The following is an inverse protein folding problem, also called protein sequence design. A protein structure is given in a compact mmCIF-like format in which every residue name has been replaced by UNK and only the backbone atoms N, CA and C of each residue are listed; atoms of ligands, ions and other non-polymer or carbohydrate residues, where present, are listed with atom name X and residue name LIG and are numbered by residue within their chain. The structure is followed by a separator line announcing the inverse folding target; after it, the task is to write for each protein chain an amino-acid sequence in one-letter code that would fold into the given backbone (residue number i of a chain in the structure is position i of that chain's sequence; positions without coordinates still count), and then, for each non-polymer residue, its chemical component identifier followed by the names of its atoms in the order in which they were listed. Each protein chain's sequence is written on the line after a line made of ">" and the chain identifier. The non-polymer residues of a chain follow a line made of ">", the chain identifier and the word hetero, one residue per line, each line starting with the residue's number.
data_IF_594208231558
#
_entry.id   IF_594208231558
#
_cell.length_a   1.000
_cell.length_b   1.000
_cell.length_c   1.000
_cell.angle_alpha   90.00
_cell.angle_beta   90.00
_cell.angle_gamma   90.00
#
_symmetry.space_group_name_H-M   'P 1'
#
loop_
_entity.id
_entity.type
_entity.pdbx_description
1 polymer ?
#
# COMPACT_ATOMS: atom_id res chain seq x y z
N UNK A 1 -8.93 5.80 56.73
CA UNK A 1 -9.39 5.19 55.71
C UNK A 1 -10.02 5.92 54.72
N UNK A 2 -9.78 6.68 53.55
CA UNK A 2 -10.44 8.06 52.87
C UNK A 2 -11.36 7.04 51.75
N UNK A 3 -12.77 7.33 51.85
CA UNK A 3 -13.31 6.43 50.91
C UNK A 3 -13.34 7.86 49.61
N UNK A 4 -12.95 6.66 48.66
CA UNK A 4 -12.09 7.45 47.15
C UNK A 4 -13.36 7.66 46.05
N UNK A 5 -13.48 8.92 46.07
CA UNK A 5 -14.33 9.61 45.25
C UNK A 5 -14.46 8.81 43.86
N UNK A 6 -15.24 7.88 43.77
CA UNK A 6 -16.12 7.54 42.11
C UNK A 6 -16.30 8.75 41.36
N UNK A 7 -15.75 9.37 40.65
CA UNK A 7 -16.33 10.42 39.52
C UNK A 7 -16.90 8.94 38.96
N UNK A 8 -18.33 8.83 38.82
CA UNK A 8 -18.79 8.30 37.93
C UNK A 8 -19.44 9.61 36.86
N UNK A 9 -18.56 9.27 36.06
CA UNK A 9 -18.78 10.27 34.38
C UNK A 9 -20.01 9.31 33.71
N UNK A 10 -21.32 9.88 33.74
CA UNK A 10 -22.54 9.81 33.09
C UNK A 10 -22.34 10.46 31.44
N UNK A 11 -22.18 9.37 30.38
CA UNK A 11 -22.13 9.90 29.12
C UNK A 11 -23.68 9.80 29.21
N UNK A 12 -23.97 11.03 28.59
CA UNK A 12 -25.62 10.75 28.13
C UNK A 12 -25.87 10.70 26.71
N UNK A 13 -25.52 9.68 26.16
CA UNK A 13 -25.46 9.58 24.37
C UNK A 13 -27.26 9.40 23.87
N UNK A 14 -27.36 11.02 23.04
CA UNK A 14 -28.89 11.31 22.78
C UNK A 14 -28.97 10.32 21.30
N UNK A 15 -29.57 9.47 21.78
CA UNK A 15 -29.56 8.65 20.20
C UNK A 15 -30.82 9.38 19.38
N UNK A 16 -30.92 10.26 18.47
CA UNK A 16 -32.25 10.31 17.72
C UNK A 16 -32.11 9.91 16.84
N UNK A 17 -33.53 8.98 16.48
CA UNK A 17 -33.82 8.35 15.34
C UNK A 17 -34.22 9.41 14.54
N UNK A 18 -33.58 9.44 13.00
CA UNK A 18 -33.57 10.17 12.27
C UNK A 18 -35.46 10.64 11.53
N UNK A 19 -36.43 11.45 11.47
CA UNK A 19 -37.23 11.85 11.26
C UNK A 19 -37.18 11.51 9.16
N UNK A 20 -37.61 11.15 8.92
CA UNK A 20 -37.62 10.57 6.84
C UNK A 20 -36.44 9.37 7.20
N UNK A 21 -35.75 9.64 5.61
CA UNK A 21 -34.45 9.06 4.89
C UNK A 21 -33.49 9.21 5.85
N UNK A 22 -32.53 8.56 5.85
CA UNK A 22 -30.85 8.79 6.64
C UNK A 22 -30.22 7.96 5.51
N UNK A 23 -29.03 8.70 5.02
CA UNK A 23 -28.48 7.43 3.73
C UNK A 23 -27.44 7.15 4.74
N UNK A 24 -26.33 5.84 5.21
CA UNK A 24 -24.95 6.25 5.30
C UNK A 24 -24.20 4.77 4.81
N UNK A 25 -22.89 5.06 4.34
CA UNK A 25 -22.18 3.78 4.15
C UNK A 25 -22.20 2.76 4.79
N UNK A 26 -22.39 1.80 4.39
CA UNK A 26 -22.41 0.62 4.52
C UNK A 26 -21.42 -0.28 4.73
N UNK A 27 -20.88 -0.59 3.20
CA UNK A 27 -19.84 -1.28 2.74
C UNK A 27 -19.35 -0.82 1.13
N UNK A 28 -17.83 -1.54 0.98
CA UNK A 28 -17.33 -1.20 -0.39
C UNK A 28 -16.76 -3.20 -0.82
N UNK A 29 -17.30 -3.07 -2.39
CA UNK A 29 -16.84 -3.79 -3.11
C UNK A 29 -15.63 -3.43 -4.01
N UNK A 30 -14.37 -4.40 -4.12
CA UNK A 30 -13.38 -3.81 -4.80
C UNK A 30 -13.63 -4.70 -6.27
N UNK A 31 -13.52 -4.30 -6.99
CA UNK A 31 -13.42 -4.66 -8.63
C UNK A 31 -12.32 -4.18 -9.17
N UNK A 32 -11.49 -5.33 -9.05
CA UNK A 32 -10.38 -5.69 -9.36
C UNK A 32 -9.91 -6.70 -10.74
N UNK A 33 -8.90 -6.65 -11.47
CA UNK A 33 -8.59 -6.76 -13.01
C UNK A 33 -8.56 -8.55 -12.23
N UNK A 34 -8.71 -9.49 -13.68
CA UNK A 34 -8.87 -10.67 -13.25
C UNK A 34 -7.89 -11.46 -12.56
N UNK A 35 -6.59 -10.92 -11.79
CA UNK A 35 -5.60 -11.01 -11.14
C UNK A 35 -5.63 -10.54 -9.58
N UNK A 36 -6.45 -10.38 -9.60
CA UNK A 36 -6.59 -9.56 -8.49
C UNK A 36 -6.75 -9.94 -6.94
N UNK A 37 -6.15 -9.83 -5.84
CA UNK A 37 -5.73 -10.29 -4.66
C UNK A 37 -6.73 -9.96 -3.19
N UNK A 38 -7.57 -9.42 -3.56
CA UNK A 38 -8.81 -8.08 -2.51
C UNK A 38 -8.04 -6.85 -1.64
N UNK A 39 -7.23 -6.74 -2.46
CA UNK A 39 -6.35 -5.43 -1.64
C UNK A 39 -6.47 -4.34 -2.31
N UNK A 40 -5.77 -3.32 -1.96
CA UNK A 40 -5.49 -2.15 -2.71
C UNK A 40 -3.92 -1.75 -2.42
N UNK A 41 -3.30 -2.47 -3.75
CA UNK A 41 -2.21 -2.22 -3.59
C UNK A 41 -1.49 -0.95 -4.28
N UNK A 42 -0.16 -0.66 -4.25
CA UNK A 42 0.33 0.31 -4.98
C UNK A 42 0.49 0.73 -6.47
N UNK A 43 0.23 1.32 -6.85
CA UNK A 43 0.70 1.98 -8.98
C UNK A 43 -0.77 0.98 -9.06
N UNK A 44 -1.95 0.64 -8.68
CA UNK A 44 -3.17 0.09 -8.89
C UNK A 44 -3.98 0.94 -9.49
N UNK A 45 -4.61 0.40 -10.33
CA UNK A 45 -6.06 1.01 -11.02
C UNK A 45 -7.33 0.35 -10.74
N UNK A 46 -8.10 0.97 -10.16
CA UNK A 46 -9.33 -0.17 -9.60
C UNK A 46 -10.71 0.39 -9.35
N UNK A 47 -11.84 -0.21 -9.47
CA UNK A 47 -12.99 0.01 -9.41
C UNK A 47 -13.63 -0.45 -7.74
N UNK A 48 -14.86 0.66 -7.23
CA UNK A 48 -15.05 0.25 -6.07
C UNK A 48 -16.54 0.83 -6.54
N UNK A 49 -17.53 -0.27 -6.20
CA UNK A 49 -18.91 -0.47 -5.83
C UNK A 49 -18.69 -0.19 -4.57
N UNK A 50 -20.13 0.71 -4.37
CA UNK A 50 -20.52 1.16 -2.77
C UNK A 50 -21.43 0.57 -2.58
N UNK A 51 -21.91 0.05 -0.76
CA UNK A 51 -23.37 -0.29 -0.71
C UNK A 51 -23.56 0.43 0.33
N UNK A 52 -24.49 1.63 0.53
CA UNK A 52 -25.34 2.33 1.07
C UNK A 52 -26.86 1.65 1.61
N UNK A 53 -26.47 2.12 2.74
CA UNK A 53 -27.61 1.87 3.80
C UNK A 53 -28.35 2.82 4.37
N UNK A 54 -30.31 2.69 4.09
CA UNK A 54 -31.26 3.92 5.04
C UNK A 54 -31.25 3.33 6.00
N UNK A 55 -30.58 4.04 7.14
CA UNK A 55 -31.16 4.02 8.48
C UNK A 55 -32.49 4.59 9.27
N UNK A 56 -32.93 5.44 8.27
CA UNK A 56 -33.79 6.66 8.61
C UNK A 56 -35.17 5.38 8.47
N UNK A 57 -36.28 6.33 8.68
CA UNK A 57 -37.69 5.68 9.10
C UNK A 57 -38.82 5.74 7.60
N UNK A 58 -37.93 6.53 6.39
CA UNK A 58 -38.44 6.74 5.38
C UNK A 58 -37.79 6.44 4.48
N UNK A 59 -38.36 5.81 2.64
CA UNK A 59 -37.53 5.90 1.48
C UNK A 59 -36.49 7.01 0.85
N UNK A 60 -35.96 6.91 0.36
CA UNK A 60 -35.39 7.46 -0.56
C UNK A 60 -34.94 7.44 -1.78
N UNK A 61 -35.23 7.99 -3.20
CA UNK A 61 -35.12 7.87 -4.29
C UNK A 61 -34.27 8.45 -5.17
N UNK A 62 -33.24 8.34 -6.63
CA UNK A 62 -32.57 9.18 -7.50
C UNK A 62 -31.46 9.47 -6.21
N UNK A 63 -31.02 8.58 -5.24
CA UNK A 63 -30.24 9.49 -4.31
C UNK A 63 -27.98 9.51 -5.94
N UNK A 64 -27.66 10.46 -5.51
CA UNK A 64 -26.91 11.01 -6.26
C UNK A 64 -25.49 11.07 -4.94
N UNK A 65 -24.57 10.25 -4.66
CA UNK A 65 -23.24 10.52 -3.90
C UNK A 65 -21.88 10.65 -5.01
N UNK A 66 -21.72 11.57 -4.50
CA UNK A 66 -20.15 11.98 -4.71
C UNK A 66 -19.27 12.06 -3.45
N UNK A 67 -18.00 10.95 -4.36
CA UNK A 67 -17.10 10.49 -3.10
C UNK A 67 -15.86 11.59 -3.91
N UNK A 68 -14.86 11.76 -2.52
CA UNK A 68 -13.58 12.85 -2.35
C UNK A 68 -12.89 12.47 -1.46
N UNK A 69 -11.70 12.34 -1.73
CA UNK A 69 -10.40 12.37 -0.83
C UNK A 69 -9.67 13.45 -0.98
N UNK A 70 -8.65 13.67 -0.16
CA UNK A 70 -7.58 14.44 0.02
C UNK A 70 -6.47 14.22 0.71
N UNK A 71 -6.64 12.65 0.30
CA UNK A 71 -5.37 11.76 0.56
C UNK A 71 -4.36 12.17 -0.89
N UNK A 72 -2.97 12.23 -0.67
CA UNK A 72 -2.04 12.39 -1.89
C UNK A 72 -1.81 11.44 -2.57
N UNK A 73 -2.11 10.04 -2.07
CA UNK A 73 -1.96 8.70 -2.57
C UNK A 73 -3.03 8.33 -3.21
N UNK A 74 -4.16 8.78 -3.47
CA UNK A 74 -5.02 8.32 -4.56
C UNK A 74 -5.52 9.13 -5.34
N UNK A 75 -5.80 8.82 -6.57
CA UNK A 75 -6.84 9.63 -7.21
C UNK A 75 -8.10 9.02 -7.73
N UNK A 76 -9.27 10.11 -7.48
CA UNK A 76 -10.28 9.36 -8.39
C UNK A 76 -10.83 10.18 -9.46
N UNK A 77 -10.97 9.57 -10.35
CA UNK A 77 -11.49 10.13 -11.81
C UNK A 77 -12.63 10.09 -11.77
N UNK A 78 -13.40 9.59 -11.74
CA UNK A 78 -15.38 9.45 -11.52
C UNK A 78 -15.37 9.16 -10.20
N UNK A 79 -16.08 10.44 -9.37
CA UNK A 79 -16.87 10.18 -7.66
C UNK A 79 -17.86 10.12 -7.93
N UNK A 80 -18.97 10.43 -8.87
CA UNK A 80 -20.26 10.83 -9.23
C UNK A 80 -20.77 9.07 -8.77
N UNK A 81 -21.86 8.41 -8.18
CA UNK A 81 -22.27 7.91 -8.03
C UNK A 81 -24.00 7.50 -8.08
N UNK A 82 -24.71 6.73 -8.41
CA UNK A 82 -26.42 6.57 -8.39
C UNK A 82 -26.90 5.84 -8.01
N UNK A 83 -27.54 5.61 -7.02
CA UNK A 83 -28.73 4.62 -6.15
C UNK A 83 -30.21 5.14 -6.59
N UNK A 84 -30.62 3.99 -7.04
CA UNK A 84 -32.33 4.15 -7.52
C UNK A 84 -33.57 4.57 -6.48
N UNK A 85 -33.14 3.78 -5.75
CA UNK A 85 -34.31 3.22 -4.28
C UNK A 85 -33.61 2.69 -3.41
N UNK A 86 -33.94 3.43 -2.17
CA UNK A 86 -33.48 2.83 -1.05
C UNK A 86 -34.30 2.88 0.40
N UNK A 87 -34.94 2.02 0.40
CA UNK A 87 -35.96 1.47 1.53
C UNK A 87 -35.50 1.68 2.90
N UNK A 88 -36.62 2.37 4.32
CA UNK A 88 -35.98 2.06 5.22
C UNK A 88 -35.21 0.66 6.09
N UNK A 89 -33.82 0.73 6.36
CA UNK A 89 -33.67 -0.64 7.35
C UNK A 89 -33.35 -1.08 6.12
N UNK A 90 -32.96 -0.83 4.45
CA UNK A 90 -32.68 -1.75 3.64
C UNK A 90 -31.10 -1.21 3.12
N UNK A 91 -30.10 -1.57 2.36
CA UNK A 91 -29.18 -1.41 1.63
C UNK A 91 -29.64 -1.56 0.49
N UNK A 92 -28.51 -1.03 -0.67
CA UNK A 92 -28.37 -1.02 -1.98
C UNK A 92 -27.04 -0.72 -2.10
N UNK A 93 -27.12 -1.77 -3.83
CA UNK A 93 -25.29 -1.48 -4.46
C UNK A 93 -25.63 -0.11 -4.97
N UNK A 94 -24.70 0.63 -5.61
CA UNK A 94 -24.51 1.93 -6.58
C UNK A 94 -24.70 0.89 -8.05
N UNK A 95 -25.38 1.58 -8.77
CA UNK A 95 -25.47 1.83 -10.34
C UNK A 95 -24.54 1.79 -11.08
N UNK A 96 -23.47 2.46 -10.58
CA UNK A 96 -21.92 2.21 -10.73
C UNK A 96 -21.09 2.59 -10.03
N UNK A 97 -19.51 2.21 -10.97
CA UNK A 97 -18.68 1.81 -10.21
C UNK A 97 -17.97 3.61 -9.74
N UNK A 98 -16.63 4.20 -8.76
CA UNK A 98 -15.84 4.59 -9.41
C UNK A 98 -14.46 4.42 -9.16
N UNK A 99 -13.63 4.99 -10.30
CA UNK A 99 -12.68 4.81 -10.55
C UNK A 99 -11.55 5.19 -9.96
N UNK A 100 -10.80 4.60 -9.58
CA UNK A 100 -9.53 5.04 -8.17
C UNK A 100 -8.21 4.95 -9.06
N UNK A 101 -7.06 5.46 -8.65
CA UNK A 101 -5.76 5.12 -8.86
C UNK A 101 -4.98 5.23 -7.42
N UNK A 102 -4.40 4.43 -7.54
CA UNK A 102 -3.07 4.44 -6.36
C UNK A 102 -1.95 4.99 -6.76
N UNK A 103 -1.19 6.07 -6.04
CA UNK A 103 0.19 6.22 -6.46
C UNK A 103 1.20 5.01 -6.07
N UNK A 104 2.31 5.01 -6.58
CA UNK A 104 3.82 3.94 -6.53
C UNK A 104 4.25 4.39 -5.25
N UNK A 105 4.11 5.39 -5.08
CA UNK A 105 4.76 6.08 -3.70
C UNK A 105 4.15 5.97 -2.27
N UNK A 106 3.22 5.62 -2.56
CA UNK A 106 1.78 5.02 -1.04
C UNK A 106 2.63 4.38 0.00
N UNK A 107 3.01 4.79 1.20
CA UNK A 107 3.48 3.89 1.97
C UNK A 107 2.80 2.76 2.05
N UNK A 108 3.34 1.15 2.49
CA UNK A 108 2.75 0.36 3.11
C UNK A 108 1.92 0.52 4.47
N UNK A 109 0.52 -0.12 4.32
CA UNK A 109 -0.41 0.03 5.77
C UNK A 109 -0.94 1.29 5.35
N UNK A 110 -1.08 2.07 4.61
CA UNK A 110 -1.74 3.38 4.61
C UNK A 110 -2.80 3.79 4.50
N UNK A 111 -3.64 4.31 6.00
CA UNK A 111 -4.92 4.29 5.81
C UNK A 111 -5.51 5.67 4.72
N UNK A 112 -6.37 5.56 3.47
CA UNK A 112 -6.85 6.63 2.54
C UNK A 112 -8.44 6.51 3.13
N UNK A 113 -8.60 7.77 3.23
CA UNK A 113 -9.85 8.32 3.43
C UNK A 113 -10.44 8.80 2.63
N UNK A 114 -11.86 8.40 2.72
CA UNK A 114 -12.94 8.29 1.26
C UNK A 114 -13.73 9.29 2.52
N UNK A 115 -14.33 10.33 1.95
CA UNK A 115 -15.46 11.43 2.60
C UNK A 115 -16.55 11.02 0.96
N UNK A 116 -17.79 11.07 1.55
CA UNK A 116 -19.04 10.68 0.76
C UNK A 116 -20.31 11.93 0.64
N UNK A 117 -20.39 12.37 0.08
CA UNK A 117 -22.35 13.19 0.37
C UNK A 117 -23.24 12.32 -0.65
N UNK A 118 -23.78 11.81 -0.15
CA UNK A 118 -24.96 11.74 -0.89
C UNK A 118 -26.63 12.71 -0.82
N UNK A 119 -27.38 12.88 -1.92
CA UNK A 119 -28.36 13.35 -2.04
C UNK A 119 -29.36 12.90 -3.03
N UNK A 120 -30.61 13.44 -2.65
CA UNK A 120 -31.54 13.10 -3.21
C UNK A 120 -32.51 14.48 -4.12
N UNK A 121 -31.41 15.55 -3.80
CA UNK A 121 -31.69 16.92 -4.51
C UNK A 121 -32.66 18.04 -3.88
N UNK A 122 -33.12 17.11 -2.57
CA UNK A 122 -33.80 17.54 -1.36
C UNK A 122 -33.31 17.56 0.02
N UNK A 123 -33.03 16.70 0.32
CA UNK A 123 -32.04 16.14 1.38
C UNK A 123 -30.30 15.90 0.99
N UNK A 124 -29.23 15.96 2.53
CA UNK A 124 -27.82 15.72 1.88
C UNK A 124 -28.01 14.73 3.07
N UNK A 125 -26.52 13.77 3.32
CA UNK A 125 -26.21 13.02 4.31
C UNK A 125 -24.80 12.92 3.75
N UNK A 126 -24.15 12.81 4.91
CA UNK A 126 -22.49 12.92 4.88
C UNK A 126 -22.34 11.17 5.43
N UNK A 127 -20.94 10.63 5.19
CA UNK A 127 -20.37 9.18 5.54
C UNK A 127 -19.22 9.59 4.60
N UNK A 128 -18.28 8.58 5.76
CA UNK A 128 -17.28 7.93 5.33
C UNK A 128 -16.56 6.72 5.03
N UNK A 129 -15.49 6.46 4.72
CA UNK A 129 -15.08 4.82 4.83
C UNK A 129 -13.02 4.80 5.20
N UNK A 130 -12.48 4.20 5.25
CA UNK A 130 -11.26 3.92 5.26
C UNK A 130 -10.99 2.29 4.00
N UNK A 131 -9.92 2.33 3.52
CA UNK A 131 -9.56 1.64 2.66
C UNK A 131 -7.84 1.69 3.20
N UNK A 132 -6.69 0.75 3.53
CA UNK A 132 -5.73 0.66 3.59
C UNK A 132 -5.17 -0.11 2.70
N UNK A 133 -4.08 1.10 2.15
CA UNK A 133 -3.08 0.84 0.43
C UNK A 133 -2.02 -0.38 1.29
N UNK A 134 -1.89 -1.28 0.55
CA UNK A 134 -0.43 -1.97 0.83
C UNK A 134 0.88 -1.47 -0.30
N UNK A 135 1.99 -2.06 0.12
CA UNK A 135 2.98 -1.73 -0.74
C UNK A 135 4.58 -2.61 -0.44
N UNK A 136 5.63 -2.81 -1.00
CA UNK A 136 6.71 -3.48 -0.73
C UNK A 136 7.22 -2.67 -0.10
N UNK A 137 7.91 -3.48 1.17
CA UNK A 137 9.01 -2.89 1.61
C UNK A 137 10.00 -3.25 1.86
N UNK A 138 11.37 -2.58 1.02
CA UNK A 138 12.60 -3.52 0.38
C UNK A 138 13.70 -3.29 1.82
N UNK A 139 14.85 -4.30 2.28
CA UNK A 139 15.33 -3.93 3.43
C UNK A 139 16.96 -4.92 2.56
N UNK A 140 17.92 -4.58 2.78
CA UNK A 140 19.07 -5.01 2.03
C UNK A 140 19.70 -5.68 3.45
N UNK A 141 19.87 -6.97 3.51
CA UNK A 141 20.69 -7.51 5.03
C UNK A 141 21.57 -8.67 4.58
N UNK A 142 22.38 -9.12 5.69
CA UNK A 142 23.30 -10.48 5.51
C UNK A 142 24.45 -10.41 4.24
N UNK A 143 24.96 -9.22 3.66
CA UNK A 143 26.21 -9.60 2.82
C UNK A 143 27.27 -10.65 3.58
N UNK A 144 27.51 -11.10 2.07
CA UNK A 144 28.75 -12.59 2.37
C UNK A 144 29.14 -11.93 1.38
N UNK A 145 30.77 -11.82 1.47
CA UNK A 145 31.75 -12.03 0.75
C UNK A 145 31.93 -13.26 0.22
N UNK A 146 32.79 -13.75 -0.77
CA UNK A 146 32.83 -14.92 -1.04
C UNK A 146 34.46 -14.78 -2.65
N UNK A 147 35.80 -15.16 -1.95
CA UNK A 147 36.96 -14.60 -2.34
C UNK A 147 36.82 -15.85 -3.78
N UNK A 148 37.90 -15.58 -4.78
CA UNK A 148 37.92 -16.49 -5.90
C UNK A 148 38.51 -17.40 -5.12
N UNK A 149 39.86 -17.48 -4.18
CA UNK A 149 40.20 -18.53 -3.47
C UNK A 149 40.01 -19.50 -2.51
N UNK A 150 38.88 -18.46 -1.88
CA UNK A 150 38.48 -19.34 -0.47
C UNK A 150 39.07 -19.50 0.51
N UNK A 151 40.24 -17.99 0.82
CA UNK A 151 40.61 -18.11 2.18
C UNK A 151 40.42 -17.05 3.01
N UNK A 152 39.39 -16.25 2.22
CA UNK A 152 38.55 -15.30 3.63
C UNK A 152 39.45 -13.93 3.14
N UNK A 153 39.90 -13.97 2.30
CA UNK A 153 40.81 -12.37 2.18
C UNK A 153 40.76 -12.34 0.48
N UNK A 154 40.34 -10.79 0.51
CA UNK A 154 40.09 -10.13 -1.20
C UNK A 154 41.42 -9.53 -1.09
N UNK A 155 42.60 -10.48 -2.30
CA UNK A 155 43.21 -10.32 -2.70
C UNK A 155 43.27 -8.62 -3.75
N UNK A 156 44.55 -7.98 -3.84
CA UNK A 156 44.79 -7.29 -5.35
C UNK A 156 44.43 -8.09 -6.33
N UNK A 157 43.79 -7.64 -7.36
CA UNK A 157 43.48 -8.68 -8.98
C UNK A 157 42.69 -9.71 -8.84
N UNK A 158 41.92 -10.35 -7.53
CA UNK A 158 41.01 -11.03 -7.22
C UNK A 158 39.56 -10.85 -7.25
N UNK A 159 38.94 -11.81 -8.23
CA UNK A 159 37.38 -11.51 -8.09
C UNK A 159 36.67 -12.17 -7.11
N UNK A 160 35.62 -11.41 -6.76
CA UNK A 160 35.07 -12.24 -5.73
C UNK A 160 33.40 -11.85 -5.89
N UNK A 161 32.37 -12.60 -5.05
CA UNK A 161 30.81 -12.80 -5.43
C UNK A 161 30.58 -12.03 -4.49
N UNK A 162 29.52 -11.09 -3.76
CA UNK A 162 28.68 -10.79 -2.91
C UNK A 162 27.16 -11.39 -3.05
N UNK A 163 26.85 -11.80 -1.50
CA UNK A 163 25.22 -12.51 -1.28
C UNK A 163 25.12 -11.42 -0.93
N UNK A 164 23.95 -10.86 -1.15
CA UNK A 164 22.83 -10.00 -0.58
C UNK A 164 21.41 -10.61 -0.34
N UNK A 165 21.07 -10.37 0.92
CA UNK A 165 19.01 -11.42 1.28
C UNK A 165 18.68 -9.80 0.96
N UNK A 166 17.50 -9.79 0.08
CA UNK A 166 16.72 -8.55 -0.42
C UNK A 166 15.43 -9.54 0.34
N UNK A 167 15.07 -8.70 1.36
CA UNK A 167 13.60 -9.44 2.26
C UNK A 167 12.47 -7.74 1.57
N UNK A 168 11.68 -8.72 1.80
CA UNK A 168 10.18 -7.60 1.21
C UNK A 168 9.03 -7.86 2.62
N UNK A 169 9.29 -6.98 3.35
CA UNK A 169 8.76 -6.77 4.96
C UNK A 169 7.05 -5.99 4.56
N UNK A 170 6.88 -5.47 3.42
CA UNK A 170 6.03 -4.71 3.41
C UNK A 170 4.68 -5.75 3.00
N UNK A 171 3.31 -5.65 2.69
CA UNK A 171 2.35 -6.67 2.79
C UNK A 171 1.61 -6.27 1.12
N UNK A 172 2.36 -5.92 0.34
CA UNK A 172 2.66 -6.47 -1.62
C UNK A 172 3.88 -6.88 -1.99
N UNK A 173 3.18 -8.02 -2.71
CA UNK A 173 4.27 -8.08 -3.92
C UNK A 173 4.73 -7.34 -4.68
N UNK A 174 5.74 -7.84 -5.09
CA UNK A 174 6.42 -7.25 -6.11
C UNK A 174 7.03 -7.52 -7.30
N UNK A 175 6.48 -7.32 -8.76
CA UNK A 175 6.80 -7.85 -9.83
C UNK A 175 8.17 -7.36 -10.52
N UNK A 176 8.81 -7.85 -11.21
CA UNK A 176 10.08 -7.51 -11.55
C UNK A 176 10.70 -6.59 -11.11
N UNK A 177 11.35 -6.75 -9.60
CA UNK A 177 11.85 -5.63 -9.34
C UNK A 177 13.41 -6.19 -9.67
N UNK A 178 14.19 -5.03 -10.09
CA UNK A 178 15.83 -5.01 -10.12
C UNK A 178 16.60 -4.27 -8.86
N UNK A 179 17.38 -5.00 -8.55
CA UNK A 179 18.63 -4.84 -7.72
C UNK A 179 19.88 -3.93 -8.34
N UNK A 180 20.54 -3.49 -7.91
CA UNK A 180 21.63 -2.67 -8.70
C UNK A 180 22.68 -2.26 -7.59
N UNK A 181 24.10 -2.38 -8.16
CA UNK A 181 25.18 -2.43 -7.20
C UNK A 181 26.17 -1.44 -7.73
N UNK A 182 26.67 -0.34 -7.31
CA UNK A 182 27.42 0.89 -7.45
C UNK A 182 29.47 0.74 -6.41
N UNK A 183 30.07 0.81 -7.09
CA UNK A 183 31.21 0.90 -6.00
C UNK A 183 31.40 2.17 -6.18
N UNK A 184 31.92 3.22 -5.25
CA UNK A 184 32.59 4.46 -5.05
C UNK A 184 33.91 4.11 -5.01
N UNK A 185 34.75 3.31 -5.32
CA UNK A 185 36.27 3.30 -5.12
C UNK A 185 36.53 3.02 -6.85
N UNK A 186 38.08 3.31 -6.93
CA UNK A 186 37.92 3.32 -8.28
C UNK A 186 38.72 2.18 -8.79
N UNK A 187 39.10 1.28 -7.97
CA UNK A 187 40.27 -0.12 -7.32
C UNK A 187 39.09 -1.47 -7.48
N UNK A 188 37.90 -1.09 -7.77
CA UNK A 188 36.56 -1.95 -7.30
C UNK A 188 35.61 -2.16 -7.89
N UNK A 189 35.59 -2.94 -9.65
CA UNK A 189 34.48 -3.00 -10.37
C UNK A 189 33.51 -3.72 -10.01
N UNK A 190 32.67 -3.37 -10.19
CA UNK A 190 31.20 -4.54 -9.81
C UNK A 190 31.44 -4.90 -11.64
N UNK A 191 30.92 -6.42 -11.87
CA UNK A 191 31.19 -7.19 -12.59
C UNK A 191 29.72 -8.01 -13.17
N UNK A 192 28.83 -7.75 -12.97
CA UNK A 192 27.41 -8.12 -13.03
C UNK A 192 27.06 -7.10 -14.09
N UNK A 193 26.14 -8.45 -15.19
CA UNK A 193 25.76 -7.96 -16.45
C UNK A 193 24.81 -6.36 -15.71
N UNK A 194 25.40 -5.34 -16.31
CA UNK A 194 24.55 -4.11 -16.03
C UNK A 194 24.66 -3.61 -14.96
N UNK A 195 25.24 -4.36 -14.10
CA UNK A 195 25.24 -4.28 -12.43
C UNK A 195 23.97 -4.48 -12.08
N UNK A 196 23.30 -5.10 -12.39
CA UNK A 196 22.11 -5.79 -11.83
C UNK A 196 21.64 -6.99 -11.67
N UNK A 197 20.90 -7.38 -10.60
CA UNK A 197 19.98 -8.42 -10.71
C UNK A 197 18.68 -7.92 -10.80
N UNK A 198 17.27 -8.85 -11.67
CA UNK A 198 16.57 -9.07 -12.25
C UNK A 198 15.54 -10.07 -11.13
N UNK A 199 14.59 -9.91 -10.45
CA UNK A 199 13.73 -10.77 -10.05
C UNK A 199 12.52 -11.19 -10.69
N UNK A 200 11.66 -11.85 -10.75
CA UNK A 200 10.19 -12.13 -11.42
C UNK A 200 9.39 -12.20 -10.34
N UNK A 201 9.43 -12.02 -9.36
CA UNK A 201 8.26 -11.54 -8.31
C UNK A 201 9.17 -11.66 -6.55
N UNK A 202 8.82 -10.71 -5.85
CA UNK A 202 9.72 -11.02 -4.46
C UNK A 202 7.88 -10.51 -3.76
N UNK A 203 7.74 -11.93 -3.34
CA UNK A 203 6.80 -11.81 -2.86
C UNK A 203 6.77 -11.35 -1.28
N UNK A 204 5.71 -10.71 -0.58
CA UNK A 204 5.14 -10.19 0.98
C UNK A 204 5.30 -11.35 1.73
N UNK A 205 6.53 -10.71 2.79
CA UNK A 205 6.98 -11.24 4.10
C UNK A 205 8.05 -12.61 3.25
N UNK A 206 8.81 -12.36 2.29
CA UNK A 206 9.41 -12.86 1.63
C UNK A 206 11.64 -12.70 1.54
N UNK A 207 12.56 -13.15 1.65
CA UNK A 207 13.75 -12.90 1.24
C UNK A 207 14.14 -13.93 -0.18
N UNK A 208 14.90 -12.99 -0.71
CA UNK A 208 15.62 -13.70 -2.06
C UNK A 208 17.29 -13.29 -1.86
N UNK A 209 17.75 -13.91 -2.15
CA UNK A 209 18.95 -13.72 -2.12
C UNK A 209 19.26 -13.13 -3.74
N UNK A 210 20.15 -12.22 -3.68
CA UNK A 210 20.80 -11.30 -4.74
C UNK A 210 22.57 -11.68 -4.87
N UNK A 211 22.98 -11.80 -6.20
CA UNK A 211 24.46 -12.10 -6.02
C UNK A 211 25.13 -10.84 -6.84
N UNK A 212 26.52 -10.27 -6.70
CA UNK A 212 27.07 -9.39 -7.77
C UNK A 212 28.71 -10.09 -7.54
N UNK A 213 28.75 -9.72 -8.79
CA UNK A 213 30.78 -9.92 -9.00
C UNK A 213 31.43 -8.71 -9.07
N UNK A 214 32.60 -9.29 -8.64
CA UNK A 214 32.77 -7.92 -8.09
C UNK A 214 34.53 -8.28 -8.70
N UNK A 215 35.50 -7.39 -9.38
CA UNK A 215 37.00 -7.76 -9.31
C UNK A 215 37.47 -6.28 -8.32
N UNK A 216 38.51 -7.01 -7.69
CA UNK A 216 39.66 -5.86 -7.68
C UNK A 216 40.85 -5.48 -8.68
N UNK A 217 40.87 -4.50 -8.64
CA UNK A 217 42.47 -4.05 -9.44
C UNK A 217 43.55 -4.57 -8.79
N UNK A 218 44.68 -4.75 -10.06
CA UNK A 218 45.42 -5.59 -9.00
C UNK A 218 46.61 -4.86 -8.40
N UNK A 219 46.33 -3.59 -8.66
CA UNK A 219 47.31 -2.06 -8.16
C UNK A 219 46.36 -1.75 -6.79
N UNK A 220 45.64 -2.57 -6.67
CA UNK A 220 44.39 -2.17 -4.90
C UNK A 220 45.45 -2.28 -4.19
N UNK A 221 45.65 -1.22 -3.43
CA UNK A 221 46.56 -0.49 -2.36
C UNK A 221 46.34 -1.46 -1.12
N UNK A 222 47.36 -1.94 -0.31
CA UNK A 222 46.63 -2.72 1.01
C UNK A 222 45.48 -2.06 1.99
N UNK A 223 44.52 -2.46 2.47
CA UNK A 223 43.90 -1.88 3.72
C UNK A 223 42.93 -1.07 2.49
N UNK A 224 42.61 -0.96 1.09
CA UNK A 224 41.59 -0.15 0.35
C UNK A 224 40.13 -0.57 1.08
N UNK A 225 39.47 0.38 1.46
CA UNK A 225 37.91 0.50 1.81
C UNK A 225 37.01 1.19 0.72
N UNK A 226 36.11 0.12 0.15
CA UNK A 226 35.05 0.38 -0.89
C UNK A 226 34.07 0.78 0.07
N UNK A 227 32.66 1.34 -0.56
CA UNK A 227 31.53 1.80 -0.11
C UNK A 227 31.08 0.97 -1.36
N UNK A 228 30.19 0.01 -0.78
CA UNK A 228 29.25 -0.75 -2.53
C UNK A 228 27.65 -0.52 -2.08
N UNK A 229 27.37 0.80 -2.86
CA UNK A 229 25.31 0.93 -2.49
C UNK A 229 24.53 0.52 -3.70
#
# INVERSE_FOLDING_TARGET
>A
IMPGSGINKTNIVNVISPEGAYIVHENVVLIESAVGNGQIDFGEDLELLLIAENVGVDGASNINATVTSSDPYVTIENGDILFDFIGPGLTSDSNNSINISIATSVPDLHPITFDIQYSNGTDTWESSFNLNAHAPVFEIANPVVHDENQDGIWDPGESATILIDLINSGSSDFHYPTASMVSNSDYIEVTTDDNTNTFYVIFSGSTYQGEFQLNSDAETPDGTIASLT
#
